data_IF_604145851050
#
_entry.id   IF_604145851050
#
_cell.length_a   1.000
_cell.length_b   1.000
_cell.length_c   1.000
_cell.angle_alpha   90.00
_cell.angle_beta   90.00
_cell.angle_gamma   90.00
#
_symmetry.space_group_name_H-M   'P 1'
#
loop_
_entity.id
_entity.type
_entity.pdbx_description
1 polymer ?
#
# COMPACT_ATOMS: atom_id res chain seq x y z
N UNK A 1 20.95 -4.02 -14.02
CA UNK A 1 20.22 -3.65 -14.89
C UNK A 1 18.61 -4.38 -14.71
N UNK A 2 18.61 -5.63 -14.89
CA UNK A 2 17.66 -7.03 -14.87
C UNK A 2 16.56 -6.32 -14.03
N UNK A 3 17.47 -5.77 -12.13
CA UNK A 3 16.44 -5.51 -11.48
C UNK A 3 15.32 -4.37 -12.00
N UNK A 4 16.14 -3.37 -12.68
CA UNK A 4 15.32 -2.25 -13.18
C UNK A 4 14.12 -2.54 -14.50
N UNK A 5 14.71 -3.66 -14.80
CA UNK A 5 13.64 -4.46 -15.71
C UNK A 5 12.40 -5.14 -15.09
N UNK A 6 12.55 -5.28 -14.26
CA UNK A 6 11.67 -6.46 -13.50
C UNK A 6 10.70 -5.21 -13.01
N UNK A 7 11.35 -4.01 -11.97
CA UNK A 7 10.48 -3.40 -11.60
C UNK A 7 9.54 -2.56 -12.46
N UNK A 8 9.68 -2.39 -13.74
CA UNK A 8 9.22 -1.85 -14.88
C UNK A 8 8.21 -2.46 -15.44
N UNK A 9 8.09 -3.88 -15.03
CA UNK A 9 7.71 -4.88 -15.52
C UNK A 9 6.47 -4.84 -14.37
N UNK A 10 6.38 -5.73 -13.83
CA UNK A 10 6.24 -6.44 -12.07
C UNK A 10 5.05 -4.66 -11.54
N UNK A 11 5.73 -3.28 -11.98
CA UNK A 11 4.95 -2.25 -11.64
C UNK A 11 3.72 -1.53 -12.76
N UNK A 12 3.06 -2.82 -13.84
CA UNK A 12 2.39 -2.14 -14.82
C UNK A 12 1.32 -2.51 -14.28
N UNK A 13 0.11 -2.00 -14.71
CA UNK A 13 -1.55 -1.66 -14.29
C UNK A 13 -2.09 -2.63 -14.36
N UNK A 14 -1.69 -3.65 -15.05
CA UNK A 14 -2.88 -5.06 -15.10
C UNK A 14 -1.95 -5.89 -14.03
N UNK A 15 -0.90 -6.14 -13.76
CA UNK A 15 -0.57 -6.99 -12.40
C UNK A 15 -1.19 -6.40 -11.37
N UNK A 16 -1.23 -5.06 -11.42
CA UNK A 16 -1.89 -4.35 -9.89
C UNK A 16 -3.08 -4.55 -10.03
N UNK A 17 -3.74 -4.32 -10.93
CA UNK A 17 -5.33 -4.43 -10.66
C UNK A 17 -5.30 -6.22 -10.59
N UNK A 18 -4.87 -6.95 -10.57
CA UNK A 18 -5.20 -8.84 -10.45
C UNK A 18 -5.08 -9.11 -9.01
N UNK A 19 -4.12 -7.94 -8.45
CA UNK A 19 -4.03 -8.36 -6.99
C UNK A 19 -5.07 -8.51 -6.22
N UNK A 20 -5.76 -7.25 -6.02
CA UNK A 20 -7.22 -6.97 -5.12
C UNK A 20 -8.11 -8.31 -5.47
N UNK A 21 -7.90 -9.31 -6.01
CA UNK A 21 -8.76 -10.59 -6.14
C UNK A 21 -8.58 -11.81 -5.26
N UNK A 22 -6.59 -11.39 -4.82
CA UNK A 22 -6.40 -12.54 -4.01
C UNK A 22 -5.59 -11.63 -2.50
N UNK A 23 -5.96 -10.37 -1.94
CA UNK A 23 -5.58 -9.40 -1.05
C UNK A 23 -6.49 -8.46 -1.19
N UNK A 24 -6.77 -7.95 -0.05
CA UNK A 24 -7.71 -6.93 0.38
C UNK A 24 -6.85 -5.63 0.25
N UNK A 25 -5.33 -5.55 -0.84
CA UNK A 25 -4.57 -4.20 -0.67
C UNK A 25 -4.70 -3.85 -2.46
N UNK A 26 -5.04 -2.40 -2.21
CA UNK A 26 -4.99 -1.43 -3.27
C UNK A 26 -3.74 -1.10 -4.13
N UNK A 27 -4.42 -1.22 -5.89
CA UNK A 27 -3.18 -0.78 -6.51
C UNK A 27 -2.56 0.66 -6.26
N UNK A 28 -1.38 0.88 -6.34
CA UNK A 28 -0.17 2.00 -6.15
C UNK A 28 -0.65 2.87 -7.34
N UNK A 29 -0.71 2.09 -8.69
CA UNK A 29 -1.49 2.84 -10.12
C UNK A 29 -2.26 2.86 -10.17
N UNK A 30 -3.04 4.37 -10.34
CA UNK A 30 -4.49 5.05 -10.66
C UNK A 30 -4.91 3.78 -11.74
N UNK A 31 -3.89 3.73 -12.65
CA UNK A 31 -4.58 3.32 -14.11
C UNK A 31 -5.04 2.20 -13.92
N UNK A 32 -4.47 1.28 -13.36
CA UNK A 32 -5.22 -0.14 -13.09
C UNK A 32 -6.48 -0.46 -12.52
N UNK A 33 -7.13 1.04 -11.79
CA UNK A 33 -8.96 0.67 -11.81
C UNK A 33 -9.58 1.25 -13.11
N UNK A 34 -8.53 1.89 -14.31
CA UNK A 34 -9.54 1.88 -15.59
C UNK A 34 -9.73 0.62 -16.51
N UNK A 35 -8.73 -0.52 -15.89
CA UNK A 35 -9.12 -1.51 -16.82
C UNK A 35 -9.90 -2.19 -16.57
N UNK A 36 -10.83 -2.33 -15.97
CA UNK A 36 -12.36 -2.93 -15.89
C UNK A 36 -11.90 -4.55 -14.76
N UNK A 37 -10.87 -4.79 -13.85
CA UNK A 37 -10.47 -5.79 -13.57
C UNK A 37 -10.75 -5.66 -12.14
N UNK A 38 -10.55 -4.60 -11.80
CA UNK A 38 -11.14 -4.52 -10.33
C UNK A 38 -12.65 -3.85 -10.03
N UNK A 39 -14.01 -4.53 -9.98
CA UNK A 39 -15.22 -4.79 -9.79
C UNK A 39 -15.41 -3.31 -8.48
N UNK A 40 -16.58 -2.71 -8.63
CA UNK A 40 -16.75 -2.36 -7.51
C UNK A 40 -16.75 -2.49 -6.25
N UNK A 41 -17.75 -3.30 -6.17
CA UNK A 41 -17.61 -4.24 -4.70
C UNK A 41 -16.54 -4.61 -4.43
N UNK A 42 -15.17 -4.81 -4.83
CA UNK A 42 -14.20 -5.41 -4.46
C UNK A 42 -13.09 -4.42 -4.41
N UNK A 43 -13.36 -3.14 -5.16
CA UNK A 43 -12.84 -1.56 -4.64
C UNK A 43 -13.69 -0.84 -3.28
N UNK A 44 -14.35 -1.11 -3.26
CA UNK A 44 -15.61 -0.58 -2.15
C UNK A 44 -14.64 -1.46 -0.24
N UNK A 45 -14.29 -2.46 -0.54
CA UNK A 45 -13.33 -3.16 0.24
C UNK A 45 -11.62 -2.93 0.53
N UNK A 46 -11.48 -2.06 -0.58
CA UNK A 46 -9.95 -1.83 -0.81
C UNK A 46 -9.78 -0.36 0.33
N UNK A 47 -8.51 -0.21 1.12
CA UNK A 47 -8.08 0.79 2.46
C UNK A 47 -8.08 2.27 1.54
N UNK A 48 -7.59 1.79 0.39
CA UNK A 48 -7.41 3.12 -0.45
C UNK A 48 -8.85 3.75 -1.19
N UNK A 49 -9.68 3.31 -0.94
CA UNK A 49 -11.21 3.42 -1.27
C UNK A 49 -11.52 5.15 -0.53
N UNK A 50 -12.13 6.00 -1.29
CA UNK A 50 -12.52 7.08 -0.49
C UNK A 50 -12.89 7.19 0.53
N UNK A 51 -14.26 6.24 0.81
CA UNK A 51 -14.95 6.12 2.24
C UNK A 51 -13.85 5.89 3.18
N UNK A 52 -13.36 4.52 3.07
CA UNK A 52 -12.48 4.06 4.06
C UNK A 52 -11.49 4.79 3.98
N UNK A 53 -10.49 5.52 3.70
CA UNK A 53 -9.96 6.77 3.99
C UNK A 53 -10.52 7.45 4.48
N UNK A 54 -11.19 8.15 4.55
CA UNK A 54 -12.28 9.24 5.82
C UNK A 54 -11.88 8.80 7.12
N UNK A 55 -11.86 7.13 7.40
CA UNK A 55 -11.43 6.87 8.71
C UNK A 55 -10.48 6.61 9.08
N UNK A 56 -9.57 6.67 8.00
CA UNK A 56 -7.63 6.46 8.41
C UNK A 56 -6.38 7.19 8.85
N UNK A 57 -5.82 6.80 9.52
CA UNK A 57 -4.55 7.90 9.67
C UNK A 57 -3.35 7.57 8.33
N UNK A 58 -3.39 8.07 7.60
CA UNK A 58 -1.57 8.00 6.77
C UNK A 58 -0.56 8.27 7.18
N UNK A 59 0.37 6.98 7.09
CA UNK A 59 2.00 6.72 7.51
C UNK A 59 2.77 8.09 7.36
N UNK A 60 3.09 8.96 8.37
CA UNK A 60 3.72 9.92 7.88
C UNK A 60 5.15 9.61 8.18
N UNK A 61 5.48 9.51 6.35
CA UNK A 61 7.05 8.80 6.14
C UNK A 61 8.26 9.94 6.33
N UNK A 62 7.71 11.25 6.32
CA UNK A 62 8.66 11.94 7.00
C UNK A 62 8.89 11.92 8.39
N UNK A 63 8.01 11.90 9.24
CA UNK A 63 8.29 11.40 10.63
C UNK A 63 9.04 10.41 11.01
N UNK A 64 8.61 9.07 10.39
CA UNK A 64 9.39 7.53 10.33
C UNK A 64 11.02 8.38 10.00
N UNK A 65 11.52 8.85 9.11
CA UNK A 65 12.49 9.29 8.33
C UNK A 65 13.57 9.77 9.59
N UNK A 66 12.91 10.64 10.14
CA UNK A 66 13.30 11.71 11.19
C UNK A 66 13.56 10.81 12.86
N UNK A 67 12.68 9.81 13.17
CA UNK A 67 12.53 9.08 14.58
C UNK A 67 12.38 7.63 14.23
N UNK A 68 11.94 6.88 13.41
CA UNK A 68 12.18 5.85 13.39
C UNK A 68 12.97 5.04 14.37
N UNK A 69 14.40 5.34 14.46
CA UNK A 69 15.49 4.62 15.16
C UNK A 69 15.28 5.15 16.94
N UNK A 70 14.62 6.31 17.54
CA UNK A 70 14.43 6.39 18.65
C UNK A 70 12.70 5.65 18.84
N UNK A 71 11.96 5.71 18.47
CA UNK A 71 10.86 4.93 18.35
C UNK A 71 11.20 3.60 18.37
N UNK A 72 11.67 2.59 17.70
CA UNK A 72 12.18 1.40 17.72
C UNK A 72 12.95 0.83 19.18
N UNK A 73 13.63 1.95 19.65
CA UNK A 73 14.25 1.87 20.51
C UNK A 73 13.53 1.97 21.60
N UNK A 74 12.84 2.83 21.96
CA UNK A 74 11.36 2.70 23.14
C UNK A 74 10.14 1.55 23.40
N UNK A 75 10.05 1.13 21.91
CA UNK A 75 9.32 0.38 21.64
C UNK A 75 9.86 -0.97 22.39
N UNK A 76 11.16 -1.25 22.09
CA UNK A 76 11.54 -2.39 22.61
C UNK A 76 12.27 -2.69 23.81
N UNK A 77 12.31 -1.61 24.36
CA UNK A 77 12.63 -1.22 25.74
C UNK A 77 11.42 -2.02 26.62
N UNK A 78 10.06 -0.95 25.87
CA UNK A 78 8.67 -1.40 26.31
C UNK A 78 7.96 -2.89 26.33
N UNK A 79 8.53 -3.39 25.49
CA UNK A 79 7.58 -4.68 25.47
C UNK A 79 9.11 -5.66 26.30
N UNK A 80 10.59 -5.41 26.92
CA UNK A 80 11.28 -6.22 27.55
C UNK A 80 11.17 -6.40 29.35
N UNK A 81 10.32 -4.93 29.60
CA UNK A 81 10.05 -4.76 31.03
C UNK A 81 8.81 -5.14 31.54
#
# INVERSE_FOLDING_TARGET
ELAMKFLAEASKPEYQAAMPQYITYGPTDKRAYELGIIDEATAKTLPSHPHNAETQLVVDNGWYAKWEKYASEKYQEMLTE
#
